data_IF_177654409325
#
_entry.id   IF_177654409325
#
_cell.length_a   1.000
_cell.length_b   1.000
_cell.length_c   1.000
_cell.angle_alpha   90.00
_cell.angle_beta   90.00
_cell.angle_gamma   90.00
#
_symmetry.space_group_name_H-M   'P 1'
#
loop_
_entity.id
_entity.type
_entity.pdbx_description
1 polymer ?
#
# COMPACT_ATOMS: atom_id res chain seq x y z
N UNK A 1 -13.07 -22.52 8.58
CA UNK A 1 -12.58 -21.38 9.79
C UNK A 1 -13.10 -20.25 8.91
N UNK A 2 -12.32 -19.95 7.63
CA UNK A 2 -12.09 -18.25 7.01
C UNK A 2 -13.68 -18.25 6.97
N UNK A 3 -14.56 -19.00 6.22
CA UNK A 3 -15.85 -18.55 6.38
C UNK A 3 -16.54 -17.75 7.57
N UNK A 4 -16.21 -18.13 8.36
CA UNK A 4 -16.93 -17.96 9.81
C UNK A 4 -16.88 -16.71 10.39
N UNK A 5 -14.98 -16.36 9.68
CA UNK A 5 -14.53 -14.93 10.12
C UNK A 5 -14.69 -13.99 9.19
N UNK A 6 -15.82 -14.20 8.20
CA UNK A 6 -16.28 -12.66 7.39
C UNK A 6 -17.47 -12.22 8.09
N UNK A 7 -17.02 -11.12 8.52
CA UNK A 7 -18.51 -10.66 9.49
C UNK A 7 -18.93 -9.43 8.84
N UNK A 8 -18.41 -8.95 7.51
CA UNK A 8 -19.09 -7.57 6.56
C UNK A 8 -20.50 -7.92 5.96
N UNK A 9 -21.13 -7.17 5.91
CA UNK A 9 -22.42 -7.48 5.46
C UNK A 9 -23.22 -7.39 4.18
N UNK A 10 -22.24 -6.88 3.04
CA UNK A 10 -21.86 -6.68 1.91
C UNK A 10 -21.53 -8.01 1.41
N UNK A 11 -20.37 -8.54 2.12
CA UNK A 11 -19.65 -9.54 1.77
C UNK A 11 -20.25 -11.04 1.82
N UNK A 12 -21.17 -10.84 3.14
CA UNK A 12 -21.88 -12.02 3.34
C UNK A 12 -22.90 -12.49 2.74
N UNK A 13 -23.66 -11.20 2.26
CA UNK A 13 -24.78 -11.44 1.11
C UNK A 13 -24.39 -11.99 -0.95
N UNK A 14 -22.79 -11.03 -1.07
CA UNK A 14 -22.29 -11.93 -2.21
C UNK A 14 -21.93 -13.24 -1.89
N UNK A 15 -21.57 -13.44 -0.65
CA UNK A 15 -21.20 -15.03 -0.72
C UNK A 15 -22.31 -16.26 -0.94
N UNK A 16 -23.67 -15.85 -0.23
CA UNK A 16 -24.85 -16.29 -0.16
C UNK A 16 -25.37 -16.69 -1.76
N UNK A 17 -25.11 -15.28 -2.83
CA UNK A 17 -25.50 -15.11 -3.94
C UNK A 17 -24.30 -16.30 -5.03
N UNK A 18 -23.10 -16.95 -4.69
CA UNK A 18 -22.02 -17.20 -5.69
C UNK A 18 -23.08 -18.26 -6.47
N UNK A 19 -22.07 -17.68 -7.85
CA UNK A 19 -22.52 -18.94 -9.04
C UNK A 19 -21.41 -20.05 -8.74
N UNK A 20 -20.91 -20.34 -8.16
CA UNK A 20 -20.23 -21.67 -7.76
C UNK A 20 -20.36 -22.28 -6.39
N UNK A 21 -20.11 -23.81 -6.61
CA UNK A 21 -20.33 -24.14 -5.17
C UNK A 21 -18.78 -23.76 -5.10
N UNK A 22 -18.35 -23.55 -3.56
CA UNK A 22 -17.25 -23.82 -2.58
C UNK A 22 -17.37 -24.74 -1.75
N UNK A 23 -16.38 -26.25 -1.68
CA UNK A 23 -16.08 -27.28 -1.49
C UNK A 23 -15.38 -26.62 -0.41
N UNK A 24 -15.85 -26.87 1.35
CA UNK A 24 -15.16 -26.69 2.48
C UNK A 24 -14.55 -28.35 2.42
N UNK A 25 -13.46 -28.09 2.64
CA UNK A 25 -12.36 -29.28 2.96
C UNK A 25 -11.19 -28.77 4.11
N UNK A 26 -11.07 -29.92 5.27
CA UNK A 26 -10.43 -29.61 6.43
C UNK A 26 -8.90 -30.22 5.92
N UNK A 27 -7.44 -29.80 6.07
CA UNK A 27 -6.58 -30.46 5.74
C UNK A 27 -5.97 -31.34 7.05
N UNK A 28 -5.29 -32.28 6.51
CA UNK A 28 -4.62 -33.19 7.10
C UNK A 28 -3.61 -32.48 8.42
N UNK A 29 -3.75 -33.09 9.32
CA UNK A 29 -3.48 -32.87 10.64
C UNK A 29 -1.62 -32.66 10.21
N UNK A 30 -1.06 -33.36 9.99
CA UNK A 30 0.32 -34.15 9.57
C UNK A 30 0.58 -32.54 8.91
N UNK A 31 0.14 -32.34 7.79
CA UNK A 31 0.34 -31.03 6.89
C UNK A 31 0.66 -29.78 7.57
N UNK A 32 -0.67 -29.29 8.37
CA UNK A 32 -0.61 -28.35 9.22
C UNK A 32 0.84 -27.96 10.60
N UNK A 33 0.90 -29.41 10.72
CA UNK A 33 2.57 -29.09 11.72
C UNK A 33 3.54 -29.09 10.88
N UNK A 34 3.27 -29.64 9.53
CA UNK A 34 4.53 -29.35 8.96
C UNK A 34 4.86 -27.95 8.74
N UNK A 35 3.69 -27.12 8.23
CA UNK A 35 3.68 -26.00 7.70
C UNK A 35 4.01 -24.55 8.61
N UNK A 36 3.36 -25.37 9.92
CA UNK A 36 3.39 -24.34 11.24
C UNK A 36 4.77 -24.28 12.15
N UNK A 37 5.73 -25.36 11.65
CA UNK A 37 7.00 -25.84 11.71
C UNK A 37 7.96 -24.79 10.46
N UNK A 38 7.47 -24.94 9.19
CA UNK A 38 8.00 -24.56 8.37
C UNK A 38 8.23 -22.27 8.53
N UNK A 39 7.20 -22.00 8.99
CA UNK A 39 6.56 -20.57 9.28
C UNK A 39 7.11 -20.14 10.36
N UNK A 40 7.45 -21.23 11.19
CA UNK A 40 8.73 -20.41 12.91
C UNK A 40 9.90 -20.56 11.98
N UNK A 41 10.23 -21.43 11.04
CA UNK A 41 11.89 -21.41 10.21
C UNK A 41 11.93 -20.28 9.94
N UNK A 42 10.55 -19.74 8.85
CA UNK A 42 10.97 -18.46 8.57
C UNK A 42 10.53 -17.38 9.03
N UNK A 43 10.04 -17.26 10.04
CA UNK A 43 9.81 -16.53 11.18
C UNK A 43 8.34 -15.46 10.86
N UNK A 44 7.47 -16.02 10.25
CA UNK A 44 6.08 -15.27 9.78
C UNK A 44 5.07 -16.03 10.55
N UNK A 45 5.36 -16.77 11.65
CA UNK A 45 4.25 -17.23 12.11
C UNK A 45 3.98 -16.33 13.17
N UNK A 46 4.41 -15.67 13.98
CA UNK A 46 3.57 -14.46 14.73
C UNK A 46 3.00 -13.99 13.91
N UNK A 47 2.60 -13.58 12.65
CA UNK A 47 1.87 -12.91 11.79
C UNK A 47 0.75 -13.55 11.24
N UNK A 48 0.86 -14.88 11.26
CA UNK A 48 -0.40 -16.18 10.89
C UNK A 48 -1.52 -16.37 11.86
N UNK A 49 -2.51 -15.93 11.66
CA UNK A 49 -3.80 -16.90 12.81
C UNK A 49 -3.72 -18.23 12.55
N UNK A 50 -4.92 -19.07 12.89
CA UNK A 50 -5.06 -20.39 12.91
C UNK A 50 -5.94 -20.68 11.57
N UNK A 51 -6.75 -19.63 10.49
CA UNK A 51 -7.23 -20.27 9.61
C UNK A 51 -6.01 -19.79 8.67
N UNK A 52 -5.35 -18.91 9.06
CA UNK A 52 -4.30 -18.99 7.54
C UNK A 52 -3.28 -20.35 7.39
N UNK A 53 -3.06 -20.26 8.93
CA UNK A 53 -2.14 -21.88 8.95
C UNK A 53 -2.85 -22.99 8.72
N UNK A 54 -4.53 -23.30 8.20
CA UNK A 54 -5.15 -24.05 7.38
C UNK A 54 -5.31 -23.91 6.16
N UNK A 55 -5.58 -22.66 5.74
CA UNK A 55 -5.43 -22.36 4.34
C UNK A 55 -4.01 -22.91 3.61
N UNK A 56 -2.76 -22.62 4.18
CA UNK A 56 -1.57 -22.81 3.48
C UNK A 56 -1.42 -24.42 4.13
N UNK A 57 -1.79 -25.15 4.82
CA UNK A 57 -2.21 -26.64 4.86
C UNK A 57 -2.85 -27.38 3.94
N UNK A 58 -3.72 -26.53 4.07
CA UNK A 58 -4.85 -27.07 2.41
C UNK A 58 -4.72 -27.25 0.99
N UNK A 59 -3.62 -26.02 0.75
CA UNK A 59 -2.73 -25.32 -0.53
C UNK A 59 -2.03 -26.66 -0.99
N UNK A 60 -0.83 -26.47 0.52
CA UNK A 60 0.09 -27.96 0.11
C UNK A 60 -1.09 -29.49 -0.09
N UNK A 61 -1.92 -29.32 0.53
CA UNK A 61 -2.67 -30.83 0.30
C UNK A 61 -3.02 -30.97 -0.89
N UNK A 62 -3.92 -30.14 -1.30
CA UNK A 62 -3.95 -29.80 -3.21
C UNK A 62 -2.66 -30.10 -3.99
N UNK A 63 -1.86 -29.64 -3.97
CA UNK A 63 -0.50 -29.69 -5.08
C UNK A 63 -0.19 -30.32 -4.47
N UNK A 64 0.12 -31.68 -3.71
CA UNK A 64 0.42 -33.40 -3.44
C UNK A 64 -0.59 -34.11 -3.87
N UNK A 65 -2.01 -33.46 -3.88
CA UNK A 65 -2.56 -34.38 -4.57
C UNK A 65 -2.82 -34.06 -6.04
N UNK A 66 -2.45 -33.54 -6.75
CA UNK A 66 -2.50 -33.13 -8.37
C UNK A 66 -1.14 -33.11 -8.81
N UNK A 67 0.15 -32.57 -8.37
CA UNK A 67 1.63 -32.90 -8.63
C UNK A 67 2.41 -33.59 -8.18
N UNK A 68 2.05 -34.56 -6.90
CA UNK A 68 3.10 -35.22 -6.25
C UNK A 68 3.34 -34.37 -4.82
N UNK A 69 4.14 -35.09 -3.95
CA UNK A 69 5.16 -34.32 -2.84
C UNK A 69 6.38 -33.80 -3.14
N UNK A 70 6.51 -33.68 -4.26
CA UNK A 70 8.02 -33.07 -4.76
C UNK A 70 8.13 -31.96 -5.21
N UNK A 71 7.08 -31.49 -5.81
CA UNK A 71 6.68 -29.46 -5.78
C UNK A 71 6.68 -28.80 -4.64
N UNK A 72 6.78 -29.35 -3.61
CA UNK A 72 6.74 -28.99 -2.02
C UNK A 72 8.02 -28.61 -1.24
N UNK A 73 8.51 -27.31 -0.79
CA UNK A 73 9.84 -27.63 -0.28
C UNK A 73 9.14 -27.35 1.45
N UNK A 74 9.57 -28.21 2.06
CA UNK A 74 9.24 -28.44 3.35
C UNK A 74 10.80 -28.01 4.19
N UNK A 75 11.68 -27.33 3.36
CA UNK A 75 12.65 -26.54 4.51
C UNK A 75 12.97 -25.52 3.41
N UNK A 76 13.24 -23.78 4.11
CA UNK A 76 13.44 -22.56 3.72
C UNK A 76 14.63 -22.81 3.32
N UNK A 77 14.91 -21.98 1.90
CA UNK A 77 16.90 -22.00 1.40
C UNK A 77 16.96 -20.79 2.61
N UNK A 78 18.03 -20.81 3.08
CA UNK A 78 18.95 -20.06 3.51
C UNK A 78 19.78 -18.79 3.08
N UNK A 79 19.29 -18.46 2.04
CA UNK A 79 19.37 -17.81 0.48
C UNK A 79 19.07 -16.25 0.65
N UNK A 80 19.20 -15.78 2.24
CA UNK A 80 19.11 -14.32 2.43
C UNK A 80 20.29 -13.55 1.77
N UNK A 81 19.68 -12.50 0.71
CA UNK A 81 20.59 -11.23 0.06
C UNK A 81 20.17 -10.20 0.88
N UNK A 82 21.83 -9.08 0.68
CA UNK A 82 21.24 -8.43 1.58
C UNK A 82 21.80 -6.78 0.54
N UNK A 83 21.22 -6.02 0.27
CA UNK A 83 21.68 -4.76 -0.25
C UNK A 83 21.01 -3.56 0.90
N UNK A 84 22.03 -2.56 0.14
CA UNK A 84 22.26 -1.57 0.99
C UNK A 84 21.50 -0.04 0.06
N UNK A 85 20.95 0.70 0.52
CA UNK A 85 20.36 1.71 -0.21
C UNK A 85 20.32 3.08 0.44
N UNK A 86 20.94 4.11 -0.46
CA UNK A 86 20.82 5.48 0.37
C UNK A 86 20.26 5.98 0.53
N UNK A 87 18.47 5.70 0.10
CA UNK A 87 17.36 5.79 0.40
C UNK A 87 16.74 5.97 1.07
N UNK A 88 15.76 7.11 1.70
CA UNK A 88 14.88 6.44 3.16
C UNK A 88 13.97 5.82 3.19
N UNK A 89 13.55 4.51 4.05
CA UNK A 89 12.66 3.65 4.05
C UNK A 89 11.08 4.72 4.02
N UNK A 90 10.65 5.60 4.28
CA UNK A 90 9.52 6.41 3.63
C UNK A 90 9.12 7.25 2.41
N UNK A 91 10.44 7.03 1.56
CA UNK A 91 10.31 7.13 0.28
C UNK A 91 9.19 6.55 -0.56
N UNK A 92 8.18 7.24 -1.58
CA UNK A 92 6.93 6.77 -2.17
C UNK A 92 7.45 5.66 -3.17
N UNK A 93 8.45 4.64 -2.92
CA UNK A 93 8.50 3.68 -4.02
C UNK A 93 7.47 2.85 -4.26
N UNK A 94 7.30 2.59 -5.22
CA UNK A 94 5.87 2.08 -5.69
C UNK A 94 4.22 2.19 -5.54
N UNK A 95 4.25 3.58 -5.09
CA UNK A 95 3.05 4.38 -4.46
C UNK A 95 2.39 5.04 -6.28
N UNK A 96 1.24 4.12 -6.59
CA UNK A 96 0.30 4.67 -7.54
C UNK A 96 0.01 6.38 -7.86
N UNK A 97 0.49 7.03 -8.98
CA UNK A 97 0.29 8.50 -8.52
C UNK A 97 1.51 9.56 -8.14
N UNK A 98 2.64 8.90 -7.40
CA UNK A 98 3.47 9.78 -7.22
C UNK A 98 4.64 9.51 -8.37
N UNK A 99 4.52 10.28 -8.94
CA UNK A 99 5.89 10.48 -9.95
C UNK A 99 7.19 11.05 -9.64
N UNK A 100 8.11 9.88 -9.56
CA UNK A 100 9.61 10.33 -9.77
C UNK A 100 10.36 10.33 -10.64
N UNK A 101 10.37 11.85 -10.76
CA UNK A 101 11.64 12.18 -12.18
C UNK A 101 12.73 11.64 -12.22
N UNK A 102 13.45 10.83 -13.49
CA UNK A 102 14.59 10.20 -13.36
C UNK A 102 15.78 11.44 -13.32
N UNK A 103 16.60 11.59 -12.13
CA UNK A 103 17.61 13.16 -12.32
C UNK A 103 17.78 12.64 -13.88
N UNK A 104 18.23 13.56 -14.83
CA UNK A 104 18.59 13.50 -16.28
C UNK A 104 20.29 14.20 -15.25
N UNK A 105 21.25 13.30 -15.83
CA UNK A 105 22.64 13.58 -15.72
C UNK A 105 23.02 14.81 -16.75
N UNK A 106 23.38 15.89 -16.52
CA UNK A 106 23.68 16.84 -16.87
C UNK A 106 24.87 16.07 -17.74
N UNK A 107 24.82 16.90 -19.13
CA UNK A 107 25.61 15.83 -20.07
C UNK A 107 26.92 16.87 -19.96
N UNK A 108 28.11 16.23 -19.67
CA UNK A 108 29.50 16.49 -19.29
C UNK A 108 29.88 17.37 -19.45
N UNK A 109 30.34 18.61 -18.60
CA UNK A 109 31.01 19.98 -19.66
C UNK A 109 32.43 19.51 -20.36
N UNK A 110 32.34 19.47 -21.40
CA UNK A 110 33.05 20.10 -22.57
C UNK A 110 33.27 21.22 -22.92
N UNK A 111 34.90 22.43 -23.14
CA UNK A 111 35.08 23.33 -22.42
C UNK A 111 34.72 23.81 -24.11
N UNK A 112 34.19 25.11 -24.24
CA UNK A 112 34.57 26.08 -25.39
C UNK A 112 34.35 27.47 -24.77
N UNK A 113 35.21 28.53 -24.68
CA UNK A 113 34.83 30.23 -24.27
C UNK A 113 34.92 30.78 -25.62
N UNK A 114 34.55 32.30 -25.85
CA UNK A 114 33.49 32.90 -25.67
C UNK A 114 33.42 33.97 -26.77
N UNK A 115 32.61 35.42 -26.45
CA UNK A 115 32.13 36.63 -26.75
C UNK A 115 31.51 36.80 -28.34
N UNK A 116 30.94 37.98 -28.64
CA UNK A 116 30.64 38.73 -28.00
C UNK A 116 29.28 39.36 -28.00
N UNK A 117 28.64 40.25 -27.16
CA UNK A 117 28.29 41.78 -26.70
C UNK A 117 27.03 42.28 -27.43
N UNK A 118 25.87 42.58 -26.61
CA UNK A 118 25.05 44.40 -27.11
C UNK A 118 23.67 43.74 -26.96
N UNK A 119 22.67 44.45 -26.30
CA UNK A 119 22.86 45.56 -25.33
C UNK A 119 21.12 45.60 -24.33
N UNK A 120 21.78 46.76 -22.83
CA UNK A 120 21.24 47.32 -22.32
C UNK A 120 19.64 46.67 -21.88
N UNK A 121 19.48 46.93 -20.39
CA UNK A 121 18.41 46.76 -19.70
C UNK A 121 17.97 47.88 -19.69
N UNK A 122 16.33 48.23 -19.14
CA UNK A 122 15.63 48.75 -17.94
C UNK A 122 14.57 47.69 -17.15
N UNK A 123 14.75 46.77 -16.49
CA UNK A 123 14.25 48.07 -14.91
C UNK A 123 12.58 47.53 -15.04
N UNK A 124 12.44 46.49 -13.72
CA UNK A 124 11.38 46.14 -12.98
C UNK A 124 10.00 46.49 -13.34
N UNK A 125 9.37 45.07 -13.13
CA UNK A 125 7.91 45.03 -12.69
C UNK A 125 7.63 43.75 -12.36
N UNK A 126 7.49 43.78 -10.67
CA UNK A 126 6.62 42.89 -9.99
C UNK A 126 5.25 42.42 -10.65
N UNK A 127 5.62 41.13 -11.28
CA UNK A 127 4.27 40.66 -11.58
C UNK A 127 4.43 39.02 -11.46
N UNK A 128 5.16 38.45 -10.37
CA UNK A 128 5.37 37.43 -10.10
C UNK A 128 3.73 37.04 -8.62
N UNK A 129 3.02 37.62 -8.93
CA UNK A 129 1.95 37.17 -7.85
C UNK A 129 0.42 37.66 -8.37
N UNK A 130 -0.09 37.06 -9.40
CA UNK A 130 -1.24 37.21 -9.91
C UNK A 130 -1.93 35.52 -10.39
N UNK A 131 -1.92 34.76 -9.45
CA UNK A 131 -3.06 34.03 -9.37
C UNK A 131 -4.51 34.31 -8.98
N UNK A 132 -5.13 34.63 -10.52
CA UNK A 132 -5.97 34.71 -10.73
C UNK A 132 -6.93 33.44 -11.12
N UNK A 133 -7.34 32.86 -10.46
CA UNK A 133 -8.34 32.01 -10.76
C UNK A 133 -9.76 32.39 -10.97
N UNK A 134 -10.01 32.44 -12.93
CA UNK A 134 -11.41 32.48 -13.33
C UNK A 134 -11.21 32.27 -14.43
N UNK A 135 -11.71 30.38 -15.02
CA UNK A 135 -11.94 29.69 -16.13
C UNK A 135 -13.26 30.63 -16.72
N UNK A 136 -13.29 30.97 -18.09
CA UNK A 136 -14.01 31.12 -18.78
C UNK A 136 -15.63 30.53 -18.58
N UNK A 137 -16.90 31.02 -18.03
CA UNK A 137 -18.02 30.19 -17.50
C UNK A 137 -18.02 28.63 -19.00
N UNK A 138 -17.80 27.34 -18.61
CA UNK A 138 -18.32 26.45 -19.59
C UNK A 138 -19.19 26.99 -20.45
N UNK A 139 -19.36 26.94 -21.80
CA UNK A 139 -20.13 26.50 -22.66
C UNK A 139 -21.86 25.42 -22.26
N UNK A 140 -22.97 26.14 -22.48
CA UNK A 140 -24.01 25.30 -22.54
C UNK A 140 -24.29 24.26 -22.80
N UNK A 141 -24.14 23.02 -22.01
CA UNK A 141 -24.44 21.52 -22.30
C UNK A 141 -25.71 21.11 -23.04
N UNK A 142 -26.28 22.56 -23.17
CA UNK A 142 -27.89 22.00 -23.92
C UNK A 142 -27.42 22.26 -25.57
N UNK A 143 -26.55 23.03 -25.66
CA UNK A 143 -26.16 22.96 -27.29
C UNK A 143 -25.44 21.82 -28.14
N UNK A 144 -24.33 21.03 -27.44
CA UNK A 144 -23.98 19.95 -27.36
C UNK A 144 -25.20 18.74 -27.36
N UNK A 145 -25.64 18.46 -26.94
CA UNK A 145 -26.81 17.60 -26.88
C UNK A 145 -27.79 17.73 -27.83
N UNK A 146 -28.09 19.32 -28.30
CA UNK A 146 -28.79 19.22 -29.43
C UNK A 146 -28.26 18.72 -30.56
N UNK A 147 -26.85 18.74 -30.98
CA UNK A 147 -25.64 18.48 -32.21
C UNK A 147 -26.11 16.94 -32.23
N UNK A 148 -25.70 16.27 -31.04
CA UNK A 148 -25.49 14.58 -30.78
C UNK A 148 -27.14 13.88 -31.04
N UNK A 149 -28.34 14.99 -31.69
CA UNK A 149 -29.35 14.26 -31.38
C UNK A 149 -29.39 14.61 -32.89
N UNK A 150 -29.54 15.63 -33.93
CA UNK A 150 -29.63 15.76 -35.20
C UNK A 150 -28.56 14.88 -36.01
N UNK A 151 -27.44 13.90 -35.60
CA UNK A 151 -26.74 12.96 -36.07
C UNK A 151 -26.97 12.04 -36.43
N UNK A 152 -28.01 11.03 -35.19
CA UNK A 152 -28.69 9.70 -34.94
C UNK A 152 -29.95 9.85 -35.90
N UNK A 153 -30.44 10.13 -37.02
CA UNK A 153 -30.54 9.89 -38.25
C UNK A 153 -30.61 9.66 -39.51
N UNK A 154 -29.49 8.95 -39.73
CA UNK A 154 -29.13 8.14 -40.90
C UNK A 154 -28.90 7.01 -40.51
N UNK A 155 -29.72 5.45 -41.23
CA UNK A 155 -29.36 4.56 -41.71
C UNK A 155 -28.86 2.86 -40.98
N UNK A 156 -29.38 2.17 -41.24
CA UNK A 156 -29.38 1.01 -40.89
C UNK A 156 -28.16 -0.04 -41.84
N UNK A 157 -27.44 -0.75 -41.08
CA UNK A 157 -26.71 -2.20 -41.72
C UNK A 157 -26.45 -2.69 -43.10
N UNK A 158 -25.78 -3.92 -43.28
CA UNK A 158 -24.63 -4.24 -42.53
C UNK A 158 -23.92 -5.02 -43.36
N UNK A 159 -22.66 -5.72 -43.05
CA UNK A 159 -21.82 -7.02 -43.92
C UNK A 159 -20.17 -7.52 -43.50
N UNK A 160 -19.91 -8.95 -43.92
CA UNK A 160 -18.94 -9.38 -43.06
C UNK A 160 -18.20 -9.66 -44.07
N UNK A 161 -16.55 -10.70 -43.59
CA UNK A 161 -15.19 -9.98 -43.89
C UNK A 161 -14.87 -11.24 -45.16
N UNK A 162 -13.63 -10.76 -45.63
CA UNK A 162 -12.94 -10.99 -46.41
C UNK A 162 -11.40 -11.15 -46.65
N UNK A 163 -10.51 -11.99 -46.74
CA UNK A 163 -8.99 -12.16 -46.39
C UNK A 163 -8.67 -11.72 -47.85
N UNK A 164 -7.14 -12.12 -47.55
CA UNK A 164 -5.80 -12.13 -48.41
C UNK A 164 -5.07 -11.39 -48.44
N UNK A 165 -3.24 -11.06 -48.31
CA UNK A 165 -2.50 -12.10 -48.24
C UNK A 165 -1.22 -11.72 -48.81
N UNK A 166 -0.29 -11.30 -48.34
CA UNK A 166 1.33 -11.65 -48.33
C UNK A 166 2.64 -10.32 -49.36
N UNK A 167 3.14 -9.46 -48.58
CA UNK A 167 4.47 -9.18 -49.53
C UNK A 167 5.34 -8.73 -48.39
N UNK A 168 6.06 -9.38 -48.48
CA UNK A 168 7.28 -8.90 -47.69
C UNK A 168 8.32 -7.85 -48.18
N UNK A 169 9.14 -7.31 -47.15
CA UNK A 169 10.13 -6.27 -47.61
C UNK A 169 10.84 -5.83 -45.89
N UNK A 170 12.43 -5.44 -46.46
CA UNK A 170 13.46 -5.58 -45.12
C UNK A 170 13.33 -3.89 -44.66
N UNK A 171 13.60 -4.32 -43.04
CA UNK A 171 14.59 -3.52 -42.61
C UNK A 171 14.92 -1.77 -42.87
N UNK A 172 13.95 -0.99 -41.90
CA UNK A 172 14.73 0.47 -41.87
C UNK A 172 14.81 0.42 -40.55
N UNK A 173 16.14 0.68 -39.63
CA UNK A 173 15.95 1.07 -37.92
C UNK A 173 15.93 2.26 -37.95
N UNK A 174 14.49 2.69 -37.76
CA UNK A 174 14.29 3.75 -37.30
C UNK A 174 14.42 3.89 -35.77
N UNK A 175 15.57 4.86 -35.28
CA UNK A 175 15.60 5.33 -34.27
C UNK A 175 14.24 6.04 -33.99
N UNK A 176 13.52 5.79 -32.96
CA UNK A 176 12.05 6.07 -32.17
C UNK A 176 13.05 7.22 -31.19
N UNK A 177 12.94 7.92 -31.76
CA UNK A 177 12.85 9.52 -30.87
C UNK A 177 11.80 9.07 -30.04
N UNK A 178 11.61 8.48 -28.86
CA UNK A 178 10.79 8.48 -27.83
C UNK A 178 10.83 9.63 -26.99
N UNK A 179 9.80 10.55 -27.69
CA UNK A 179 9.13 11.75 -26.81
C UNK A 179 8.43 10.79 -25.36
N UNK A 180 9.31 11.57 -24.58
CA UNK A 180 9.36 11.03 -23.67
C UNK A 180 7.53 11.78 -22.62
N UNK A 181 7.11 10.93 -23.15
CA UNK A 181 5.58 10.99 -22.35
C UNK A 181 5.52 11.60 -21.40
N UNK A 182 4.99 12.57 -21.15
CA UNK A 182 4.63 13.30 -20.23
C UNK A 182 3.45 13.09 -19.34
N UNK A 183 3.03 11.94 -19.56
CA UNK A 183 1.70 11.11 -19.09
C UNK A 183 2.56 10.01 -18.30
N UNK A 184 3.72 9.83 -17.82
CA UNK A 184 4.26 8.88 -17.56
C UNK A 184 3.88 8.94 -15.94
N UNK A 185 2.85 8.38 -15.59
CA UNK A 185 2.65 8.15 -13.75
C UNK A 185 1.08 8.56 -13.48
N UNK A 186 0.94 9.10 -14.43
CA UNK A 186 -0.48 9.24 -14.01
C UNK A 186 -1.47 8.46 -13.57
N UNK A 187 -2.64 9.10 -12.96
CA UNK A 187 -3.75 8.04 -12.59
C UNK A 187 -5.11 8.39 -13.50
N UNK A 188 -5.41 7.78 -14.47
CA UNK A 188 -6.48 7.90 -15.10
C UNK A 188 -7.45 7.04 -15.44
N UNK A 189 -8.68 7.24 -15.24
CA UNK A 189 -10.08 6.61 -15.49
C UNK A 189 -9.46 5.21 -16.09
N UNK A 190 -8.14 4.76 -17.18
CA UNK A 190 -7.98 3.65 -18.08
C UNK A 190 -7.26 2.85 -16.97
N UNK A 191 -6.47 3.52 -16.06
CA UNK A 191 -5.30 2.83 -15.26
C UNK A 191 -6.31 2.45 -13.60
N UNK A 192 -7.22 2.97 -13.31
CA UNK A 192 -7.29 2.90 -11.85
C UNK A 192 -7.70 1.45 -11.66
N UNK A 193 -8.59 0.89 -12.15
CA UNK A 193 -8.68 -0.74 -11.93
C UNK A 193 -7.18 -1.32 -11.81
N UNK A 194 -6.09 -1.08 -12.40
CA UNK A 194 -4.96 -2.04 -12.27
C UNK A 194 -4.35 -1.00 -11.55
N UNK A 195 -4.16 -0.06 -10.84
CA UNK A 195 -3.60 0.84 -9.88
C UNK A 195 -3.95 0.26 -8.44
N UNK A 196 -5.07 0.02 -8.61
CA UNK A 196 -5.72 -0.67 -7.73
C UNK A 196 -5.62 -2.08 -7.23
N UNK A 197 -4.96 -2.63 -7.87
CA UNK A 197 -4.43 -4.05 -7.83
C UNK A 197 -3.06 -3.74 -7.72
N UNK A 198 -2.30 -3.37 -8.47
CA UNK A 198 -0.88 -3.35 -8.01
C UNK A 198 -0.49 -3.12 -6.72
N UNK A 199 -0.31 -4.00 -6.02
CA UNK A 199 -0.61 -4.04 -4.55
C UNK A 199 2.00 -3.95 -4.47
N UNK A 200 2.15 -4.21 -5.75
CA UNK A 200 3.41 -4.06 -5.40
C UNK A 200 4.19 -5.57 -5.82
N UNK A 201 3.50 -6.29 -6.93
CA UNK A 201 3.72 -7.57 -7.19
C UNK A 201 4.33 -7.79 -8.94
N UNK A 202 4.88 -8.35 -9.75
CA UNK A 202 5.44 -8.43 -10.43
C UNK A 202 4.00 -9.83 -11.04
N UNK A 203 3.11 -9.36 -11.85
CA UNK A 203 2.26 -10.67 -12.45
C UNK A 203 1.94 -11.02 -13.80
N UNK A 204 2.23 -12.61 -14.06
CA UNK A 204 2.25 -13.20 -15.31
C UNK A 204 0.88 -14.08 -15.52
N UNK A 205 0.42 -14.54 -16.73
CA UNK A 205 -0.52 -14.92 -16.49
C UNK A 205 0.10 -16.35 -16.62
N UNK A 206 -1.36 -17.05 -15.30
CA UNK A 206 -1.34 -18.22 -15.21
C UNK A 206 -0.99 -19.36 -16.11
N UNK A 207 -0.19 -19.46 -16.88
CA UNK A 207 -0.24 -20.87 -17.94
C UNK A 207 0.16 -21.99 -17.15
N UNK A 208 -0.26 -22.97 -17.38
CA UNK A 208 -0.04 -24.42 -17.05
C UNK A 208 -0.27 -24.82 -15.39
N UNK A 209 -0.64 -23.68 -14.50
CA UNK A 209 -1.13 -23.61 -12.96
C UNK A 209 -2.29 -24.31 -12.61
N UNK A 210 -2.04 -25.42 -12.61
CA UNK A 210 -3.58 -26.43 -11.85
C UNK A 210 -4.16 -26.13 -10.19
N UNK A 211 -3.21 -25.65 -9.42
CA UNK A 211 -3.62 -25.54 -7.76
C UNK A 211 -2.67 -23.73 -7.59
N UNK A 212 -3.83 -23.05 -7.29
CA UNK A 212 -3.40 -22.14 -6.51
C UNK A 212 -3.69 -21.18 -5.59
N UNK A 213 -3.11 -20.56 -4.39
CA UNK A 213 -3.42 -19.94 -3.44
C UNK A 213 -4.13 -18.51 -3.60
N UNK A 214 -5.26 -17.86 -3.63
CA UNK A 214 -5.50 -16.20 -3.72
C UNK A 214 -5.34 -16.18 -2.60
N UNK A 215 -4.69 -15.05 -2.05
CA UNK A 215 -4.15 -14.22 -0.37
C UNK A 215 -3.61 -12.96 -1.28
N UNK A 216 -4.22 -11.84 -0.02
CA UNK A 216 -3.44 -10.62 -0.22
C UNK A 216 -2.70 -10.07 1.45
N UNK A 217 -2.59 -11.58 1.93
CA UNK A 217 -1.53 -11.18 2.92
C UNK A 217 -0.46 -11.27 2.48
N UNK A 218 0.44 -10.53 2.81
CA UNK A 218 2.43 -11.05 2.83
C UNK A 218 2.65 -11.58 3.19
N UNK A 219 1.97 -12.19 4.14
CA UNK A 219 2.64 -13.56 5.58
C UNK A 219 2.67 -14.41 4.88
N UNK A 220 1.30 -14.61 4.14
CA UNK A 220 1.04 -16.31 3.64
C UNK A 220 1.60 -16.19 2.26
N UNK A 221 1.93 -14.92 1.60
CA UNK A 221 2.48 -15.04 0.65
C UNK A 221 3.99 -15.51 0.43
N UNK A 222 4.51 -15.04 1.32
CA UNK A 222 5.99 -15.26 1.74
C UNK A 222 6.13 -16.91 2.17
N UNK A 223 5.57 -17.02 2.93
CA UNK A 223 5.39 -18.70 3.32
C UNK A 223 5.04 -19.41 1.85
N UNK A 224 3.96 -19.51 1.19
CA UNK A 224 3.71 -19.74 -0.22
C UNK A 224 4.71 -19.89 -1.66
N UNK A 225 5.62 -18.17 -1.55
CA UNK A 225 6.68 -18.45 -2.24
C UNK A 225 7.87 -19.71 -2.27
N UNK A 226 8.37 -19.54 -0.78
CA UNK A 226 9.35 -20.26 -0.08
C UNK A 226 9.05 -21.72 0.00
N UNK A 227 7.79 -22.11 0.01
CA UNK A 227 7.46 -23.40 -0.14
C UNK A 227 7.56 -23.93 -1.72
N UNK A 228 7.65 -22.96 -2.86
CA UNK A 228 7.70 -23.15 -3.61
C UNK A 228 6.25 -23.51 -4.47
N UNK A 229 5.12 -22.65 -4.06
CA UNK A 229 3.54 -23.05 -4.11
C UNK A 229 2.90 -21.33 -5.20
N UNK A 230 1.98 -21.55 -5.91
CA UNK A 230 1.52 -20.88 -6.68
C UNK A 230 0.80 -19.98 -5.67
N UNK A 231 0.90 -18.92 -6.01
CA UNK A 231 -0.04 -17.45 -5.11
C UNK A 231 -0.09 -16.56 -6.79
N UNK A 232 -1.96 -16.63 -6.41
CA UNK A 232 -2.75 -15.86 -7.36
C UNK A 232 -2.86 -14.51 -6.94
N UNK A 233 -3.05 -13.43 -7.38
CA UNK A 233 -3.56 -12.30 -7.11
C UNK A 233 -4.87 -12.29 -7.24
N UNK A 234 -5.78 -11.02 -7.06
CA UNK A 234 -7.09 -10.85 -6.75
C UNK A 234 -7.81 -11.22 -8.47
N UNK A 235 -7.00 -10.16 -9.67
CA UNK A 235 -6.93 -10.60 -10.64
C UNK A 235 -7.09 -11.67 -11.41
N UNK A 236 -6.46 -13.09 -10.68
CA UNK A 236 -6.14 -13.95 -10.97
C UNK A 236 -4.84 -14.22 -11.61
N UNK A 237 -3.82 -13.76 -11.89
CA UNK A 237 -2.79 -13.44 -12.62
C UNK A 237 -1.57 -14.15 -10.95
N UNK A 238 -0.40 -14.88 -11.75
CA UNK A 238 0.35 -15.43 -10.94
C UNK A 238 1.68 -14.53 -10.34
N UNK A 239 2.06 -14.86 -9.18
CA UNK A 239 2.92 -13.47 -9.09
C UNK A 239 3.78 -14.46 -8.41
N UNK A 240 5.02 -13.61 -9.53
CA UNK A 240 6.52 -14.30 -9.21
C UNK A 240 7.38 -13.72 -8.44
N UNK A 241 6.74 -12.12 -7.75
CA UNK A 241 8.01 -11.84 -6.74
C UNK A 241 6.74 -10.87 -5.82
N UNK A 242 7.02 -11.01 -4.40
CA UNK A 242 6.27 -10.26 -3.95
C UNK A 242 7.45 -9.07 -3.26
N UNK A 243 7.08 -8.01 -3.05
CA UNK A 243 7.91 -7.00 -2.56
C UNK A 243 6.74 -6.52 -1.64
N UNK A 244 7.75 -6.54 -0.21
CA UNK A 244 7.13 -5.81 0.54
C UNK A 244 7.65 -5.27 1.83
N UNK A 245 7.00 -4.77 3.02
CA UNK A 245 7.88 -4.43 3.82
C UNK A 245 7.90 -5.19 5.29
N UNK A 246 8.94 -5.34 6.29
CA UNK A 246 8.71 -5.77 7.76
C UNK A 246 9.00 -4.76 8.51
N UNK A 247 9.29 -5.14 9.74
CA UNK A 247 9.45 -3.98 10.89
C UNK A 247 10.75 -5.60 11.21
N UNK A 248 12.07 -4.72 11.27
CA UNK A 248 13.35 -4.97 11.75
C UNK A 248 13.71 -4.32 13.27
N UNK A 249 13.63 -4.93 14.75
CA UNK A 249 14.63 -4.30 15.52
C UNK A 249 15.99 -3.73 15.50
N UNK A 250 16.70 -2.45 15.70
CA UNK A 250 17.88 -2.74 15.53
C UNK A 250 18.72 -2.56 16.70
N UNK A 251 18.09 -2.57 17.67
CA UNK A 251 18.98 -3.75 19.22
C UNK A 251 19.14 -4.91 19.14
N UNK A 252 18.02 -5.69 18.94
CA UNK A 252 17.87 -7.28 19.22
C UNK A 252 17.81 -8.00 17.69
N UNK A 253 17.45 -7.23 16.82
CA UNK A 253 17.73 -7.63 15.44
C UNK A 253 16.97 -8.42 15.09
N UNK A 254 15.46 -8.79 15.52
CA UNK A 254 14.19 -9.80 15.51
C UNK A 254 13.94 -9.08 14.77
N UNK A 255 13.06 -9.78 13.65
CA UNK A 255 12.69 -9.26 12.68
C UNK A 255 10.56 -9.66 12.80
N UNK A 256 10.08 -8.88 12.24
CA UNK A 256 8.27 -9.36 12.72
C UNK A 256 7.79 -8.25 11.42
N UNK A 257 6.65 -9.34 10.88
CA UNK A 257 6.02 -8.89 9.53
C UNK A 257 4.48 -8.21 9.74
N UNK A 258 4.30 -8.11 10.94
CA UNK A 258 3.21 -6.91 11.65
C UNK A 258 3.67 -5.42 11.32
N UNK A 259 2.93 -4.95 10.51
CA UNK A 259 3.31 -3.71 10.43
C UNK A 259 2.72 -2.78 11.21
N UNK A 260 1.82 -3.42 12.25
CA UNK A 260 1.33 -2.50 13.30
C UNK A 260 1.78 -2.07 14.68
N UNK A 261 2.85 -3.52 14.52
CA UNK A 261 3.65 -3.32 15.79
C UNK A 261 4.73 -2.02 16.22
N UNK A 262 4.33 -1.48 17.34
CA UNK A 262 5.31 -0.28 17.55
C UNK A 262 6.63 -0.61 18.73
N UNK A 263 6.12 -1.29 19.56
CA UNK A 263 7.29 -2.46 20.23
C UNK A 263 7.82 -3.56 19.55
N UNK A 264 9.39 -4.01 19.87
CA UNK A 264 9.79 -5.07 19.85
C UNK A 264 9.17 -6.63 20.69
N UNK A 265 8.70 -7.42 20.18
CA UNK A 265 8.06 -8.47 20.92
C UNK A 265 9.22 -8.86 21.13
N UNK A 266 10.32 -9.15 21.13
CA UNK A 266 11.25 -9.88 21.75
C UNK A 266 11.70 -9.32 22.68
N UNK A 267 12.16 -7.39 22.63
CA UNK A 267 12.85 -7.17 23.83
C UNK A 267 12.52 -5.82 24.43
N UNK A 268 10.78 -5.86 24.02
CA UNK A 268 9.95 -4.77 24.49
C UNK A 268 9.98 -3.39 23.82
N UNK A 269 11.43 -3.06 23.42
CA UNK A 269 11.69 -1.44 22.83
C UNK A 269 11.00 -0.88 21.82
N UNK A 270 10.82 0.34 21.68
CA UNK A 270 10.59 0.82 20.91
C UNK A 270 11.23 1.45 19.62
N UNK A 271 12.04 0.05 19.00
CA UNK A 271 13.33 0.14 17.88
C UNK A 271 12.82 -0.49 16.88
N UNK A 272 11.95 -0.49 16.59
CA UNK A 272 11.53 -1.28 15.23
C UNK A 272 11.65 -0.53 13.81
N UNK A 273 12.00 -0.79 12.91
CA UNK A 273 12.44 -0.08 11.57
C UNK A 273 11.89 -0.57 10.54
N UNK A 274 11.55 -0.12 10.04
CA UNK A 274 10.72 -0.19 8.29
C UNK A 274 11.68 -1.07 7.67
N UNK A 275 11.86 -2.15 6.68
CA UNK A 275 12.50 -2.56 5.95
C UNK A 275 12.32 -3.18 4.68
N UNK A 276 12.39 -3.01 3.32
CA UNK A 276 12.02 -3.75 2.60
C UNK A 276 12.35 -4.71 2.02
N UNK A 277 11.70 -5.84 1.94
CA UNK A 277 12.15 -7.44 1.46
C UNK A 277 11.09 -7.65 0.24
N UNK A 278 12.03 -8.02 -0.67
CA UNK A 278 11.58 -9.02 -1.92
C UNK A 278 11.90 -10.41 -1.71
N UNK A 279 10.67 -11.26 -2.04
CA UNK A 279 10.37 -12.62 -1.89
C UNK A 279 10.63 -13.12 -3.61
N UNK A 280 11.44 -13.76 -3.89
CA UNK A 280 11.19 -14.46 -5.65
C UNK A 280 10.85 -15.75 -5.53
N UNK A 281 10.15 -15.98 -6.78
CA UNK A 281 9.64 -17.38 -6.98
C UNK A 281 10.95 -18.53 -6.27
N UNK A 282 11.91 -18.37 -6.47
CA UNK A 282 12.98 -19.02 -6.52
C UNK A 282 12.91 -19.57 -4.80
N UNK A 283 12.20 -18.65 -3.88
CA UNK A 283 12.02 -18.98 -2.23
C UNK A 283 13.28 -17.90 -1.61
N UNK A 284 13.78 -17.53 -2.63
CA UNK A 284 15.10 -16.44 -2.38
C UNK A 284 14.52 -15.10 -1.54
N UNK A 285 14.89 -14.73 -0.39
CA UNK A 285 14.67 -13.45 0.56
C UNK A 285 15.80 -12.20 0.15
N UNK A 286 15.54 -11.17 -0.40
CA UNK A 286 16.31 -9.88 -0.69
C UNK A 286 16.01 -9.14 0.08
N UNK A 287 16.32 -8.75 1.43
CA UNK A 287 16.10 -7.33 2.29
C UNK A 287 17.22 -6.02 1.85
N UNK A 288 16.47 -5.29 1.56
CA UNK A 288 17.01 -3.64 1.37
C UNK A 288 17.07 -3.24 2.43
N UNK A 289 18.24 -2.69 3.20
CA UNK A 289 18.68 -1.68 4.53
C UNK A 289 19.14 -0.46 3.56
N UNK A 290 18.48 0.21 4.79
CA UNK A 290 18.51 1.88 4.09
C UNK A 290 20.01 2.34 4.49
N UNK A 291 20.83 2.87 4.58
CA UNK A 291 22.07 3.42 4.77
C UNK A 291 21.92 4.82 5.26
N UNK A 292 20.93 5.32 4.91
CA UNK A 292 20.65 6.88 5.26
C UNK A 292 21.11 7.05 7.10
N UNK A 293 21.39 8.04 7.32
CA UNK A 293 21.81 8.73 8.80
C UNK A 293 20.79 9.00 9.21
N UNK A 294 19.71 9.83 8.53
CA UNK A 294 18.31 10.09 9.24
C UNK A 294 17.35 8.81 10.14
N UNK A 295 17.51 7.54 9.43
CA UNK A 295 16.71 6.59 9.79
C UNK A 295 17.30 6.43 11.62
N UNK A 296 18.92 5.83 11.93
CA UNK A 296 18.85 5.67 13.09
C UNK A 296 19.43 7.23 13.62
N UNK A 297 18.64 7.72 14.38
CA UNK A 297 19.49 9.29 14.88
C UNK A 297 18.78 8.85 16.08
N UNK A 298 19.48 9.21 17.41
CA UNK A 298 19.26 8.91 18.21
C UNK A 298 18.65 10.47 19.17
N UNK A 299 18.40 11.61 18.04
CA UNK A 299 17.92 12.83 18.64
C UNK A 299 16.58 12.55 19.13
N UNK A 300 15.87 13.60 20.18
CA UNK A 300 14.56 13.61 20.21
C UNK A 300 13.98 12.38 21.37
N UNK A 301 15.06 11.54 21.31
CA UNK A 301 14.74 9.95 22.65
C UNK A 301 14.88 10.37 23.77
N UNK A 302 15.72 11.48 24.67
CA UNK A 302 16.12 11.60 25.72
C UNK A 302 15.13 12.91 26.22
N UNK A 303 14.24 12.74 26.98
CA UNK A 303 13.49 14.17 27.67
C UNK A 303 12.62 13.79 28.87
N UNK A 304 12.24 14.36 29.60
CA UNK A 304 12.09 14.06 30.93
C UNK A 304 10.70 14.22 31.04
N UNK A 305 10.37 12.98 31.70
CA UNK A 305 9.51 11.89 31.74
C UNK A 305 8.54 12.84 33.12
N UNK A 306 7.02 12.78 33.01
CA UNK A 306 5.97 13.25 34.52
C UNK A 306 6.13 12.32 34.75
N UNK A 307 5.61 12.69 36.29
CA UNK A 307 5.52 11.65 37.03
C UNK A 307 4.06 10.84 37.08
N UNK A 308 4.62 9.71 37.22
CA UNK A 308 3.36 8.59 36.87
C UNK A 308 2.37 9.10 37.91
N UNK A 309 0.95 8.89 36.70
CA UNK A 309 -0.22 9.73 37.39
C UNK A 309 -1.26 8.02 37.66
N UNK A 310 -2.19 7.67 38.46
CA UNK A 310 -3.15 7.41 38.32
C UNK A 310 -4.83 7.76 38.07
N UNK A 311 -5.70 6.91 38.14
CA UNK A 311 -7.30 7.26 38.51
C UNK A 311 -7.58 7.18 37.00
N UNK A 312 -9.23 7.63 37.19
CA UNK A 312 -10.05 7.38 35.60
C UNK A 312 -9.49 8.23 34.32
N UNK A 313 -8.93 9.36 34.59
CA UNK A 313 -8.59 10.47 33.39
C UNK A 313 -6.77 10.70 33.40
N UNK A 314 -6.02 10.05 34.24
CA UNK A 314 -4.71 10.03 34.16
C UNK A 314 -4.24 9.11 32.37
N UNK A 315 -3.69 9.81 32.06
CA UNK A 315 -2.71 10.23 30.94
C UNK A 315 -1.13 9.97 30.86
N UNK A 316 -0.51 8.83 31.00
CA UNK A 316 0.69 8.48 30.89
C UNK A 316 1.51 8.51 29.29
N UNK A 317 2.18 9.08 28.85
CA UNK A 317 3.30 8.47 27.98
C UNK A 317 3.09 6.64 28.11
N UNK A 318 3.20 6.42 26.75
CA UNK A 318 3.04 5.18 26.09
C UNK A 318 4.51 4.77 25.90
N UNK A 319 4.90 3.71 27.03
CA UNK A 319 6.21 3.21 27.10
C UNK A 319 6.53 1.91 26.60
N UNK A 320 5.32 0.88 27.10
CA UNK A 320 5.62 -0.33 26.50
C UNK A 320 4.42 -0.98 26.18
N UNK A 321 4.04 -1.97 25.43
CA UNK A 321 3.48 -2.83 24.49
C UNK A 321 1.51 -3.10 25.43
N UNK A 322 1.98 -3.53 26.73
CA UNK A 322 1.13 -4.20 27.81
C UNK A 322 0.30 -3.23 28.81
N UNK A 323 0.90 -1.82 28.55
CA UNK A 323 0.52 -0.97 29.25
C UNK A 323 -1.17 -0.50 29.36
N UNK A 324 -1.57 -0.44 30.74
CA UNK A 324 -3.06 -0.39 31.06
C UNK A 324 -3.06 1.15 30.31
N UNK A 325 -4.16 1.90 30.04
CA UNK A 325 -4.67 3.09 29.83
C UNK A 325 -6.46 3.02 30.48
N UNK A 326 -6.71 3.74 31.53
CA UNK A 326 -7.51 4.08 31.63
C UNK A 326 -8.61 4.35 30.28
N UNK A 327 -10.09 3.67 30.57
CA UNK A 327 -10.61 4.19 29.17
C UNK A 327 -11.58 4.98 29.06
N UNK A 328 -10.95 6.10 28.22
CA UNK A 328 -10.99 7.18 27.58
C UNK A 328 -11.85 6.91 26.21
N UNK A 329 -13.13 6.73 26.12
CA UNK A 329 -13.65 6.83 24.59
C UNK A 329 -14.39 7.75 23.91
N UNK A 330 -14.51 8.14 22.91
CA UNK A 330 -15.54 8.72 22.30
C UNK A 330 -17.02 8.39 22.13
N UNK A 331 -17.83 9.55 22.34
CA UNK A 331 -19.30 9.55 22.09
C UNK A 331 -19.60 8.82 20.64
N UNK A 332 -21.08 8.42 20.24
CA UNK A 332 -21.17 7.93 19.19
C UNK A 332 -21.42 8.84 18.04
N UNK A 333 -21.94 10.11 18.41
CA UNK A 333 -21.45 11.70 17.84
C UNK A 333 -20.28 11.65 17.52
N UNK A 334 -19.56 11.49 18.05
CA UNK A 334 -17.97 12.08 18.35
C UNK A 334 -17.36 11.28 17.03
N UNK A 335 -17.84 9.90 16.62
CA UNK A 335 -17.27 9.33 15.96
C UNK A 335 -17.73 8.71 14.20
N UNK A 336 -18.82 9.70 14.44
CA UNK A 336 -19.85 9.56 12.91
C UNK A 336 -18.59 10.49 12.06
N UNK A 337 -18.82 10.17 11.03
CA UNK A 337 -18.39 11.33 9.84
C UNK A 337 -19.01 11.34 8.47
N UNK A 338 -18.86 12.37 8.44
CA UNK A 338 -20.23 12.96 7.28
C UNK A 338 -19.61 11.77 5.65
N UNK A 339 -20.17 10.87 5.28
CA UNK A 339 -20.27 10.02 4.09
C UNK A 339 -21.00 10.55 2.97
N UNK A 340 -20.69 11.29 1.96
CA UNK A 340 -21.54 12.18 0.91
C UNK A 340 -21.56 11.20 -0.37
N UNK A 341 -21.21 10.18 -0.61
CA UNK A 341 -21.85 8.68 -1.13
C UNK A 341 -23.46 7.40 -0.56
N UNK A 342 -23.12 8.32 0.98
CA UNK A 342 -24.40 7.24 1.44
C UNK A 342 -25.97 7.32 1.03
N UNK A 343 -26.80 6.92 0.56
CA UNK A 343 -28.20 7.28 0.44
C UNK A 343 -28.53 7.99 0.94
N UNK A 344 -28.98 7.81 2.26
CA UNK A 344 -29.54 8.82 2.82
C UNK A 344 -29.00 10.12 3.12
N UNK A 345 -27.64 10.77 2.74
CA UNK A 345 -27.24 12.18 2.72
C UNK A 345 -28.35 13.30 1.98
N UNK A 346 -28.71 13.14 0.88
CA UNK A 346 -29.37 14.34 0.15
C UNK A 346 -31.06 14.15 1.24
N UNK A 347 -31.07 13.76 2.08
CA UNK A 347 -31.92 13.53 3.40
C UNK A 347 -31.81 14.36 4.23
N UNK A 348 -30.74 14.62 4.74
CA UNK A 348 -29.86 15.40 5.33
C UNK A 348 -30.01 17.08 5.92
N UNK A 349 -30.38 17.40 6.82
CA UNK A 349 -30.59 18.85 6.94
C UNK A 349 -29.21 19.70 6.40
N UNK A 350 -28.38 19.20 7.30
CA UNK A 350 -26.82 19.37 6.99
C UNK A 350 -25.71 18.44 6.37
N UNK A 351 -25.23 19.33 5.16
CA UNK A 351 -24.04 18.50 4.41
C UNK A 351 -22.98 17.93 5.52
N UNK A 352 -22.93 18.06 6.35
CA UNK A 352 -22.02 17.42 7.35
C UNK A 352 -22.70 16.93 9.29
N UNK A 353 -21.91 15.93 9.23
CA UNK A 353 -21.86 15.18 10.54
C UNK A 353 -21.87 16.67 11.99
N UNK A 354 -22.81 16.80 12.79
CA UNK A 354 -22.65 17.53 14.07
C UNK A 354 -21.44 16.89 14.67
N UNK A 355 -21.01 17.83 15.67
CA UNK A 355 -20.03 18.04 16.30
C UNK A 355 -20.40 17.47 17.79
N UNK A 356 -19.90 16.58 18.57
CA UNK A 356 -20.12 16.21 20.22
C UNK A 356 -19.92 17.49 20.68
N UNK A 357 -20.07 18.30 21.13
CA UNK A 357 -19.76 19.38 22.10
C UNK A 357 -20.40 19.47 23.83
N UNK A 358 -21.33 18.35 24.02
CA UNK A 358 -22.28 18.63 24.97
C UNK A 358 -21.51 16.84 25.85
N UNK A 359 -21.05 16.19 24.96
CA UNK A 359 -20.31 14.93 26.53
C UNK A 359 -19.72 15.38 27.17
N UNK A 360 -19.48 14.11 28.27
CA UNK A 360 -18.65 14.35 29.41
C UNK A 360 -16.81 13.90 28.33
N UNK A 361 -17.04 13.14 27.44
CA UNK A 361 -15.73 12.84 26.66
C UNK A 361 -15.64 14.52 25.65
N UNK A 362 -16.23 15.17 25.31
CA UNK A 362 -15.75 16.23 24.93
C UNK A 362 -15.23 17.85 25.81
N UNK A 363 -16.04 17.67 27.09
CA UNK A 363 -15.18 18.39 27.88
C UNK A 363 -13.96 18.12 28.45
N UNK A 364 -13.99 16.71 28.47
CA UNK A 364 -12.42 16.19 28.61
C UNK A 364 -11.42 15.88 27.82
N UNK A 365 -11.74 16.81 26.63
CA UNK A 365 -11.19 16.79 25.45
C UNK A 365 -10.30 15.21 24.98
N UNK A 366 -11.15 14.43 24.82
CA UNK A 366 -10.69 13.54 24.55
C UNK A 366 -10.76 13.29 22.73
N UNK A 367 -9.65 12.87 22.27
CA UNK A 367 -9.37 12.76 20.24
C UNK A 367 -9.61 11.20 20.44
N UNK A 368 -9.62 11.31 18.59
CA UNK A 368 -9.02 9.87 18.10
C UNK A 368 -8.25 9.78 18.35
N UNK A 369 -7.29 8.37 18.11
CA UNK A 369 -6.31 8.16 18.59
C UNK A 369 -5.31 8.09 17.10
N UNK A 370 -6.29 7.85 15.90
CA UNK A 370 -5.84 8.79 14.67
C UNK A 370 -5.03 9.91 14.58
N UNK A 371 -5.79 11.11 15.33
CA UNK A 371 -5.81 12.00 15.15
C UNK A 371 -4.05 12.60 15.96
N UNK A 372 -3.09 13.28 15.10
CA UNK A 372 -1.61 14.12 16.06
C UNK A 372 -0.84 13.43 16.14
N UNK A 373 -0.40 12.15 15.03
CA UNK A 373 0.28 11.35 14.95
C UNK A 373 1.47 12.21 14.00
N UNK A 374 1.51 13.10 13.58
CA UNK A 374 2.52 14.13 13.13
C UNK A 374 3.19 14.91 14.28
N UNK A 375 2.06 15.33 14.85
CA UNK A 375 2.66 15.78 16.36
C UNK A 375 3.45 14.88 17.12
N UNK A 376 3.15 13.72 17.29
CA UNK A 376 3.61 13.15 18.36
C UNK A 376 5.34 12.20 17.83
N UNK A 377 5.32 12.50 16.45
CA UNK A 377 6.70 12.33 15.73
C UNK A 377 7.64 13.72 15.41
N UNK A 378 7.30 14.66 16.03
CA UNK A 378 7.99 16.14 16.74
C UNK A 378 9.00 15.55 18.02
N UNK A 379 10.00 15.91 17.88
CA UNK A 379 10.78 16.10 18.93
C UNK A 379 10.35 16.64 20.22
N UNK A 380 10.07 16.63 21.39
CA UNK A 380 9.63 17.10 22.47
C UNK A 380 10.62 18.18 22.79
N UNK A 381 11.77 17.84 22.70
CA UNK A 381 12.74 19.45 23.13
C UNK A 381 12.80 20.36 22.27
N UNK A 382 12.03 20.54 21.04
CA UNK A 382 12.13 21.60 19.99
C UNK A 382 11.45 22.48 20.56
N UNK A 383 11.83 24.04 20.14
CA UNK A 383 11.00 24.63 20.71
C UNK A 383 9.56 24.55 20.17
N UNK A 384 8.61 25.44 21.02
CA UNK A 384 7.06 25.39 20.21
C UNK A 384 6.64 26.84 20.29
N UNK A 385 5.18 26.84 18.98
CA UNK A 385 4.88 28.66 19.27
C UNK A 385 4.56 28.60 20.64
N UNK A 386 5.03 30.43 21.13
CA UNK A 386 4.57 30.69 22.88
C UNK A 386 3.04 30.35 22.67
N UNK A 387 2.02 30.43 22.31
CA UNK A 387 0.61 30.10 22.69
C UNK A 387 0.11 28.78 22.39
N UNK A 388 1.00 27.81 21.79
CA UNK A 388 0.79 26.79 21.19
C UNK A 388 1.09 25.16 22.71
N UNK A 389 0.02 25.24 23.11
CA UNK A 389 0.00 24.40 24.30
C UNK A 389 0.17 22.59 23.97
N UNK A 390 1.25 22.31 23.36
CA UNK A 390 1.24 20.99 22.37
C UNK A 390 1.20 19.99 23.54
N UNK A 391 0.82 18.77 23.91
CA UNK A 391 0.57 17.55 24.70
C UNK A 391 1.40 16.77 23.43
#
# INVERSE_FOLDING_TARGET
>A
EVLAEIRDRPTRRRLAALPCELRVRRPRPDLLRLVTDFSKKTGDYPSLSAADLQVLALTCQLQAETDGPDGVRWEPQDKVRLSSTPRHPEAPLHLAGFHLPAKHRPPGKGQHQPSPEHGSVPGESDQFSSFLYWRPPLPSIEEELQELLSTQAISLCPEEPQSLGDGASAGEEEEEDEEESDDEGWITPSNLKQAQQDAGHCDTDPVGVQVGCVTTDFAMQNVLLQMGLHVLAVNGRLIRQARSYILRCHGCFRTTSDMTKVFCPHCGNKTLKKVAVSVSDDGSLHMHFSRNPKVLNPRGLRYPLPAPQGGKHANNPHLVEDQRFPQQRLSRKARQKTNVFDPDYLAGVSPFAEHDVHSRAANLHIRDTALGAGRRRLNPNAVTRRFGKKR
#
